data_IF_715505089666
#
_entry.id   IF_715505089666
#
_cell.length_a   1.000
_cell.length_b   1.000
_cell.length_c   1.000
_cell.angle_alpha   90.00
_cell.angle_beta   90.00
_cell.angle_gamma   90.00
#
_symmetry.space_group_name_H-M   'P 1'
#
loop_
_entity.id
_entity.type
_entity.pdbx_description
1 polymer ?
#
# COMPACT_ATOMS: atom_id res chain seq x y z
N UNK A 1 -2.74 4.08 -22.52
CA UNK A 1 -3.35 5.21 -21.54
C UNK A 1 -2.91 4.86 -20.53
N UNK A 2 -2.50 5.55 -19.38
CA UNK A 2 -2.35 5.52 -17.91
C UNK A 2 -3.61 4.90 -17.69
N UNK A 3 -3.48 4.04 -16.78
CA UNK A 3 -4.90 3.19 -15.71
C UNK A 3 -4.82 4.86 -14.44
N UNK A 4 -5.97 5.49 -14.06
CA UNK A 4 -6.08 6.52 -13.31
C UNK A 4 -6.99 5.56 -12.27
N UNK A 5 -6.29 5.95 -11.14
CA UNK A 5 -7.79 5.25 -10.15
C UNK A 5 -8.70 5.71 -10.51
N UNK A 6 -9.77 4.81 -10.47
CA UNK A 6 -11.17 4.72 -10.32
C UNK A 6 -12.09 5.78 -9.27
N UNK A 7 -11.05 6.27 -8.40
CA UNK A 7 -11.77 7.08 -7.63
C UNK A 7 -12.25 6.18 -6.00
N UNK A 8 -11.86 5.29 -6.24
CA UNK A 8 -12.66 4.03 -4.87
C UNK A 8 -11.51 4.51 -3.56
N UNK A 9 -10.01 5.16 -3.96
CA UNK A 9 -9.21 5.29 -3.44
C UNK A 9 -8.70 6.23 -2.90
N UNK A 10 -8.53 6.75 -1.63
CA UNK A 10 -8.41 8.23 -1.04
C UNK A 10 -7.04 8.57 -1.35
N UNK A 11 -6.89 9.44 -2.03
CA UNK A 11 -5.13 9.96 -2.10
C UNK A 11 -4.44 8.91 -3.96
N UNK A 12 -3.86 8.20 -2.81
CA UNK A 12 -2.86 7.16 -3.66
C UNK A 12 -3.77 5.64 -3.61
N UNK A 13 -3.92 4.93 -4.97
CA UNK A 13 -4.35 3.88 -4.81
C UNK A 13 -3.33 3.16 -5.00
N UNK A 14 -3.96 1.61 -4.29
CA UNK A 14 -2.62 0.78 -4.49
C UNK A 14 -2.56 0.17 -5.26
N UNK A 15 -1.49 -0.57 -5.73
CA UNK A 15 -0.93 -1.15 -6.87
C UNK A 15 -1.91 -2.58 -7.33
N UNK A 16 -2.92 -3.33 -6.44
CA UNK A 16 -3.50 -3.78 -6.92
C UNK A 16 -4.89 -3.57 -7.41
N UNK A 17 -5.29 -2.30 -7.36
CA UNK A 17 -6.37 -1.05 -7.80
C UNK A 17 -6.58 -1.37 -9.06
N UNK A 18 -5.18 -0.77 -8.97
CA UNK A 18 -4.46 -0.54 -10.78
C UNK A 18 -4.92 -1.62 -11.98
N UNK A 19 -4.85 -2.79 -11.43
CA UNK A 19 -4.52 -3.54 -12.31
C UNK A 19 -5.81 -4.91 -12.10
N UNK A 20 -6.95 -4.14 -11.32
CA UNK A 20 -7.89 -5.28 -10.48
C UNK A 20 -8.94 -5.74 -12.05
N UNK A 21 -9.03 -4.43 -12.96
CA UNK A 21 -9.96 -4.59 -13.67
C UNK A 21 -9.26 -4.64 -15.15
N UNK A 22 -8.00 -5.05 -15.38
CA UNK A 22 -6.82 -6.05 -16.11
C UNK A 22 -7.49 -6.83 -17.21
N UNK A 23 -7.64 -6.84 -18.44
CA UNK A 23 -7.84 -8.26 -19.12
C UNK A 23 -7.12 -9.38 -18.77
N UNK A 24 -7.69 -10.43 -18.64
CA UNK A 24 -7.75 -11.92 -17.75
C UNK A 24 -7.08 -12.49 -19.34
N UNK A 25 -7.36 -12.57 -20.29
CA UNK A 25 -6.88 -13.60 -21.53
C UNK A 25 -6.10 -12.06 -22.58
N UNK A 26 -5.10 -12.43 -23.70
CA UNK A 26 -4.50 -12.07 -24.36
C UNK A 26 -3.48 -12.66 -25.22
N UNK A 27 -2.92 -12.23 -25.95
CA UNK A 27 -1.64 -12.82 -27.00
C UNK A 27 -0.42 -13.02 -26.34
N UNK A 28 -0.69 -12.72 -25.16
CA UNK A 28 0.45 -12.63 -24.02
C UNK A 28 0.15 -13.12 -23.05
N UNK A 29 1.38 -13.53 -21.89
CA UNK A 29 0.59 -13.68 -20.52
C UNK A 29 -0.01 -12.36 -19.43
N UNK A 30 -0.86 -12.39 -19.38
CA UNK A 30 -1.14 -11.16 -18.53
C UNK A 30 -0.69 -11.33 -17.27
N UNK A 31 -0.98 -9.95 -16.40
CA UNK A 31 -0.94 -10.17 -14.94
C UNK A 31 -1.27 -11.16 -14.20
N UNK A 32 -2.25 -12.00 -14.50
CA UNK A 32 -3.24 -13.20 -13.80
C UNK A 32 -2.43 -14.22 -13.83
N UNK A 33 -0.98 -14.26 -14.69
CA UNK A 33 -0.72 -16.18 -14.80
C UNK A 33 0.27 -15.96 -13.87
N UNK A 34 0.34 -14.91 -12.62
CA UNK A 34 0.96 -15.01 -11.57
C UNK A 34 0.49 -14.83 -10.03
N UNK A 35 -0.44 -15.95 -9.73
CA UNK A 35 -1.75 -15.75 -9.06
C UNK A 35 -1.01 -15.42 -7.33
N UNK A 36 0.40 -15.77 -7.26
CA UNK A 36 1.10 -15.49 -6.08
C UNK A 36 1.36 -14.15 -5.87
N UNK A 37 1.81 -13.26 -7.02
CA UNK A 37 2.11 -11.86 -7.15
C UNK A 37 0.56 -11.37 -6.68
N UNK A 38 -0.10 -11.25 -7.37
CA UNK A 38 -1.69 -10.77 -7.34
C UNK A 38 -2.14 -10.92 -5.82
N UNK A 39 -1.86 -11.93 -5.31
CA UNK A 39 -2.57 -12.41 -3.95
C UNK A 39 -1.74 -11.39 -2.99
N UNK A 40 -0.13 -11.50 -3.21
CA UNK A 40 0.57 -10.50 -2.66
C UNK A 40 -0.07 -8.98 -2.66
N UNK A 41 -0.10 -8.65 -3.73
CA UNK A 41 -0.57 -6.93 -4.22
C UNK A 41 -1.81 -6.67 -3.62
N UNK A 42 -3.02 -7.74 -3.67
CA UNK A 42 -3.95 -7.49 -2.82
C UNK A 42 -3.76 -7.27 -1.20
N UNK A 43 -2.88 -7.41 -0.69
CA UNK A 43 -2.79 -7.51 1.04
C UNK A 43 -1.84 -6.35 0.72
N UNK A 44 -1.03 -6.29 0.29
CA UNK A 44 0.39 -5.66 0.33
C UNK A 44 -0.61 -3.80 0.37
N UNK A 45 -0.11 -3.16 1.62
CA UNK A 45 -0.68 -1.47 1.42
C UNK A 45 -2.15 -1.41 2.02
N UNK A 46 -3.22 -2.93 2.28
CA UNK A 46 -4.38 -2.84 2.97
C UNK A 46 -4.02 -1.63 4.17
N UNK A 47 -4.96 -0.86 4.80
CA UNK A 47 -5.12 -0.53 5.97
C UNK A 47 -5.15 -1.47 6.90
N UNK A 48 -3.71 -1.23 8.10
CA UNK A 48 -3.88 -1.83 9.49
C UNK A 48 -5.99 -2.28 9.76
N UNK A 49 -5.65 -3.52 9.92
CA UNK A 49 -6.65 -4.00 10.02
C UNK A 49 -7.39 -4.25 11.61
N UNK A 50 -7.95 -3.23 12.28
CA UNK A 50 -8.27 -2.93 13.64
C UNK A 50 -7.47 -1.57 14.40
N UNK A 51 -8.19 -1.19 15.29
CA UNK A 51 -7.26 -0.04 16.05
C UNK A 51 -5.75 -0.44 16.16
N UNK A 52 -4.98 0.83 16.26
CA UNK A 52 -3.84 0.76 16.25
C UNK A 52 -3.48 0.51 18.18
N UNK A 53 -2.20 -0.66 17.69
CA UNK A 53 -2.10 -1.14 19.82
C UNK A 53 -1.60 -0.21 20.58
N UNK A 54 -2.49 -0.36 21.01
CA UNK A 54 -2.49 0.53 22.39
C UNK A 54 -1.80 1.01 22.95
N UNK A 55 -0.27 0.85 22.44
CA UNK A 55 1.30 1.32 22.90
C UNK A 55 1.60 1.96 21.44
N UNK A 56 1.64 2.26 20.22
CA UNK A 56 1.59 3.12 19.38
C UNK A 56 0.09 4.22 18.72
N UNK A 57 0.90 5.12 18.99
CA UNK A 57 0.05 6.92 18.43
C UNK A 57 -0.22 6.51 16.91
N UNK A 58 -1.17 6.87 16.88
CA UNK A 58 -1.57 7.03 14.65
C UNK A 58 -0.35 8.08 14.73
N UNK A 59 0.10 7.76 13.22
CA UNK A 59 1.24 8.57 12.79
C UNK A 59 0.19 9.77 12.09
N UNK A 60 0.80 11.09 12.66
CA UNK A 60 0.43 11.94 12.12
C UNK A 60 0.21 12.42 10.96
N UNK A 61 -0.93 12.92 10.46
CA UNK A 61 -1.25 13.17 8.79
C UNK A 61 0.15 14.31 7.88
N UNK A 62 1.02 13.75 7.21
CA UNK A 62 1.62 14.73 6.84
C UNK A 62 1.13 16.32 6.37
N UNK A 63 2.07 16.92 6.75
CA UNK A 63 1.43 18.58 5.30
C UNK A 63 2.45 18.35 4.52
N UNK A 64 1.81 19.33 3.24
CA UNK A 64 2.65 19.34 1.69
C UNK A 64 4.01 19.77 2.33
N UNK A 65 4.29 20.56 3.64
CA UNK A 65 5.74 20.69 3.50
C UNK A 65 6.63 19.92 4.17
N UNK A 66 6.20 18.87 4.82
CA UNK A 66 6.77 18.09 5.71
C UNK A 66 7.59 16.67 5.02
N UNK A 67 8.58 17.05 5.45
CA UNK A 67 9.99 15.99 4.84
C UNK A 67 10.02 14.45 5.61
N UNK A 68 10.40 13.49 5.65
CA UNK A 68 9.96 12.65 6.28
C UNK A 68 11.03 12.68 7.72
N UNK A 69 10.30 12.35 8.77
CA UNK A 69 10.87 12.79 10.03
C UNK A 69 11.65 11.33 10.50
N UNK A 70 13.20 11.18 10.44
CA UNK A 70 13.66 10.16 11.31
C UNK A 70 13.11 10.27 13.14
N UNK A 71 12.51 8.78 13.47
CA UNK A 71 12.16 8.57 14.95
C UNK A 71 13.15 7.62 15.05
N UNK A 72 13.67 8.10 16.71
CA UNK A 72 15.02 7.32 17.05
C UNK A 72 14.39 6.44 17.70
N UNK A 73 14.92 4.82 17.70
CA UNK A 73 14.73 3.86 18.54
C UNK A 73 14.79 4.16 20.25
N UNK A 74 13.56 4.13 21.15
CA UNK A 74 13.97 4.22 22.37
C UNK A 74 14.78 4.05 23.13
N UNK A 75 14.69 2.36 22.69
CA UNK A 75 15.95 1.53 23.77
C UNK A 75 16.82 0.94 22.55
N UNK A 76 17.82 2.10 22.12
CA UNK A 76 18.86 1.49 21.53
C UNK A 76 19.94 0.80 22.63
N UNK A 77 19.95 -0.39 22.15
CA UNK A 77 20.73 -1.70 23.15
C UNK A 77 21.51 -1.29 23.96
N UNK A 78 21.65 -1.74 25.29
CA UNK A 78 22.83 -1.50 26.56
C UNK A 78 23.88 -2.42 25.81
N UNK A 79 25.09 -1.66 25.25
CA UNK A 79 26.39 -2.53 25.44
C UNK A 79 27.06 -2.65 26.17
#
# INVERSE_FOLDING_TARGET
MPIESDGHSKDNPRLYELIENAPKTGKSPTVWAWPQLIDYLKIAGQPVSGPWPPHQEPRPDPDYESGPQAVPDPNPGRN
#
